data_IF_808363835209
#
_entry.id   IF_808363835209
#
_cell.length_a   1.000
_cell.length_b   1.000
_cell.length_c   1.000
_cell.angle_alpha   90.00
_cell.angle_beta   90.00
_cell.angle_gamma   90.00
#
_symmetry.space_group_name_H-M   'P 1'
#
loop_
_entity.id
_entity.type
_entity.pdbx_description
1 polymer ?
#
# COMPACT_ATOMS: atom_id res chain seq x y z
N UNK A 1 -2.52 -77.96 -61.74
CA UNK A 1 -2.96 -78.21 -63.20
C UNK A 1 -2.62 -76.58 -63.90
N UNK A 2 -1.44 -76.40 -65.02
CA UNK A 2 -1.64 -75.59 -65.75
C UNK A 2 -2.08 -74.33 -65.88
N UNK A 3 -0.96 -73.60 -66.34
CA UNK A 3 -0.09 -73.36 -67.86
C UNK A 3 -0.48 -71.50 -67.81
N UNK A 4 1.09 -70.90 -67.45
CA UNK A 4 1.33 -69.90 -69.09
C UNK A 4 0.24 -69.29 -69.50
N UNK A 5 0.81 -68.54 -69.75
CA UNK A 5 1.84 -67.43 -70.62
C UNK A 5 1.95 -66.08 -70.70
N UNK A 6 2.64 -64.50 -70.54
CA UNK A 6 3.58 -64.37 -71.54
C UNK A 6 3.25 -63.17 -72.94
N UNK A 7 3.04 -62.32 -72.42
CA UNK A 7 3.75 -61.23 -73.71
C UNK A 7 4.11 -59.88 -73.10
N UNK A 8 4.55 -59.07 -72.51
CA UNK A 8 5.46 -58.01 -73.56
C UNK A 8 4.95 -57.41 -74.68
N UNK A 9 4.89 -56.18 -74.52
CA UNK A 9 5.35 -54.95 -75.35
C UNK A 9 5.33 -53.88 -74.97
N UNK A 10 6.67 -53.43 -75.24
CA UNK A 10 6.93 -51.89 -75.12
C UNK A 10 6.42 -50.95 -75.92
N UNK A 11 6.03 -49.22 -75.74
CA UNK A 11 6.25 -48.15 -75.97
C UNK A 11 6.25 -47.34 -75.32
N UNK A 12 7.49 -46.34 -75.07
CA UNK A 12 7.62 -45.17 -74.88
C UNK A 12 6.95 -43.87 -75.23
N UNK A 13 7.02 -43.03 -73.99
CA UNK A 13 6.85 -41.96 -74.65
C UNK A 13 6.13 -40.92 -73.59
N UNK A 14 6.61 -39.81 -73.00
CA UNK A 14 5.85 -38.87 -72.32
C UNK A 14 6.70 -38.24 -70.79
N UNK A 15 7.88 -37.66 -70.86
CA UNK A 15 7.71 -36.92 -69.57
C UNK A 15 7.07 -35.54 -69.27
N UNK A 16 6.60 -35.58 -67.72
CA UNK A 16 6.01 -34.45 -67.47
C UNK A 16 6.62 -34.45 -65.72
N UNK A 17 7.65 -33.99 -65.92
CA UNK A 17 7.60 -33.38 -64.19
C UNK A 17 6.66 -32.42 -64.01
N UNK A 18 5.62 -33.15 -63.17
CA UNK A 18 4.91 -32.11 -62.22
C UNK A 18 5.63 -31.55 -61.28
N UNK A 19 6.59 -31.06 -60.38
CA UNK A 19 7.05 -30.75 -59.07
C UNK A 19 5.86 -30.12 -58.67
N UNK A 20 5.36 -30.11 -57.68
CA UNK A 20 4.06 -29.59 -57.07
C UNK A 20 4.77 -28.75 -55.70
N UNK A 21 5.47 -27.52 -55.93
CA UNK A 21 5.98 -26.83 -54.77
C UNK A 21 4.91 -26.42 -53.93
N UNK A 22 4.21 -26.97 -52.87
CA UNK A 22 3.21 -26.56 -51.89
C UNK A 22 4.48 -26.17 -51.24
N UNK A 23 4.53 -24.18 -51.58
CA UNK A 23 5.01 -23.46 -50.31
C UNK A 23 3.75 -23.24 -49.58
N UNK A 24 4.31 -23.52 -48.53
CA UNK A 24 3.49 -24.01 -46.89
C UNK A 24 3.63 -22.35 -46.60
N UNK A 25 2.77 -21.79 -46.89
CA UNK A 25 2.46 -20.14 -46.31
C UNK A 25 2.51 -20.51 -44.44
N UNK A 26 3.37 -20.83 -44.44
CA UNK A 26 3.56 -20.40 -42.34
C UNK A 26 2.77 -19.19 -42.13
N UNK A 27 1.29 -19.08 -41.88
CA UNK A 27 1.27 -17.71 -41.66
C UNK A 27 1.23 -17.76 -40.01
N UNK A 28 2.40 -17.07 -39.53
CA UNK A 28 2.90 -17.09 -38.11
C UNK A 28 1.83 -16.31 -37.65
N UNK A 29 0.71 -16.65 -37.01
CA UNK A 29 -0.09 -16.29 -36.19
C UNK A 29 0.90 -15.38 -34.87
N UNK A 30 1.42 -13.54 -35.86
CA UNK A 30 1.89 -12.95 -34.67
C UNK A 30 1.00 -12.67 -33.45
N UNK A 31 0.32 -13.37 -33.06
CA UNK A 31 -1.04 -12.70 -31.73
C UNK A 31 -0.10 -10.99 -31.60
N UNK A 32 -1.49 -10.51 -32.23
CA UNK A 32 -1.51 -9.06 -32.23
C UNK A 32 -1.78 -8.59 -30.76
N UNK A 33 -0.70 -8.68 -29.77
CA UNK A 33 -0.46 -8.05 -28.50
C UNK A 33 -1.57 -6.86 -28.77
N UNK A 34 -2.71 -6.98 -27.94
CA UNK A 34 -3.15 -5.67 -27.50
C UNK A 34 -2.52 -4.80 -26.73
N UNK A 35 -2.34 -3.53 -27.52
CA UNK A 35 -1.70 -3.06 -27.22
C UNK A 35 -2.08 -2.22 -25.81
N UNK A 36 -1.89 -2.48 -24.64
CA UNK A 36 -2.65 -1.88 -23.47
C UNK A 36 -1.82 -0.67 -23.04
N UNK A 37 -2.89 0.04 -22.98
CA UNK A 37 -3.64 0.10 -22.38
C UNK A 37 -4.59 1.14 -23.94
N UNK A 38 -5.72 0.02 -24.19
CA UNK A 38 -7.05 0.87 -25.04
C UNK A 38 -7.84 1.54 -24.69
N UNK A 39 -8.21 1.61 -23.72
CA UNK A 39 -9.47 2.23 -22.85
C UNK A 39 -9.08 3.05 -21.39
N UNK A 40 -10.29 3.83 -21.01
CA UNK A 40 -9.26 3.94 -19.76
C UNK A 40 -9.29 3.65 -18.69
N UNK A 41 -8.49 3.83 -17.53
CA UNK A 41 -7.76 2.50 -16.48
C UNK A 41 -8.50 3.31 -15.59
N UNK A 42 -8.91 2.59 -14.13
CA UNK A 42 -9.32 2.99 -12.82
C UNK A 42 -8.26 3.01 -11.43
N UNK A 43 -8.61 3.36 -10.85
CA UNK A 43 -7.52 3.70 -9.18
C UNK A 43 -9.00 3.78 -8.51
N UNK A 44 -8.98 2.56 -7.74
CA UNK A 44 -10.17 2.69 -7.10
C UNK A 44 -9.56 3.22 -5.51
N UNK A 45 -10.15 4.10 -4.41
CA UNK A 45 -9.56 4.43 -3.20
C UNK A 45 -9.99 4.40 -2.55
N UNK A 46 -10.07 3.15 -1.29
CA UNK A 46 -11.17 3.21 -0.57
C UNK A 46 -11.36 3.40 0.46
N UNK A 47 -11.31 5.09 0.40
CA UNK A 47 -11.41 6.01 1.43
C UNK A 47 -12.48 7.30 0.76
N UNK A 48 -12.83 8.51 1.53
CA UNK A 48 -13.35 9.55 1.17
C UNK A 48 -11.79 10.64 0.34
N UNK A 49 -12.36 11.49 -0.65
CA UNK A 49 -11.61 12.32 -1.58
C UNK A 49 -11.17 13.48 -0.07
N UNK A 50 -9.70 14.00 -0.62
CA UNK A 50 -9.02 14.61 0.43
C UNK A 50 -7.47 13.81 1.18
N UNK A 51 -8.08 12.89 1.52
CA UNK A 51 -7.31 12.25 2.45
C UNK A 51 -5.88 11.66 1.39
N UNK A 52 -4.46 11.49 2.35
CA UNK A 52 -3.50 11.36 1.81
C UNK A 52 -3.03 10.03 0.58
N UNK A 53 -4.74 8.83 0.97
CA UNK A 53 -4.62 8.15 -0.24
C UNK A 53 -4.85 8.47 -1.84
N UNK A 54 -6.15 9.60 -1.25
CA UNK A 54 -6.87 10.11 -2.62
C UNK A 54 -5.57 10.94 -3.11
N UNK A 55 -4.80 11.95 -2.59
CA UNK A 55 -3.63 12.83 -2.99
C UNK A 55 -3.09 12.09 -3.44
N UNK A 56 -2.38 10.99 -3.55
CA UNK A 56 -1.56 9.95 -3.91
C UNK A 56 -2.23 9.39 -5.15
N UNK A 57 -3.15 9.18 -5.13
CA UNK A 57 -3.77 8.22 -6.15
C UNK A 57 -3.92 9.49 -7.54
N UNK A 58 -4.08 10.55 -6.97
CA UNK A 58 -4.36 11.82 -7.97
C UNK A 58 -3.09 12.34 -8.55
N UNK A 59 -1.90 12.10 -7.97
CA UNK A 59 -1.00 12.34 -8.05
C UNK A 59 -0.41 11.31 -9.14
N UNK A 60 -0.32 10.39 -9.07
CA UNK A 60 -0.11 9.39 -9.53
C UNK A 60 -1.12 8.83 -11.24
N UNK A 61 -2.53 9.39 -11.07
CA UNK A 61 -3.60 9.62 -11.96
C UNK A 61 -3.12 10.38 -12.99
N UNK A 62 -2.66 11.57 -12.79
CA UNK A 62 -2.51 12.72 -13.65
C UNK A 62 -1.19 12.35 -14.51
N UNK A 63 -0.15 11.99 -13.90
CA UNK A 63 1.17 11.84 -14.63
C UNK A 63 0.89 10.35 -14.91
N UNK A 64 0.28 9.03 -14.90
CA UNK A 64 -0.10 8.06 -15.11
C UNK A 64 -0.73 8.45 -16.60
N UNK A 65 -1.46 8.70 -16.78
CA UNK A 65 -2.73 9.38 -17.57
C UNK A 65 -1.37 9.76 -18.71
N UNK A 66 -0.86 10.53 -18.66
CA UNK A 66 0.36 11.25 -19.92
C UNK A 66 1.15 10.00 -20.30
N UNK A 67 1.58 9.17 -19.38
CA UNK A 67 2.94 8.08 -19.69
C UNK A 67 2.15 6.75 -20.49
N UNK A 68 0.74 6.71 -19.83
CA UNK A 68 -0.05 5.49 -21.02
C UNK A 68 -0.66 6.14 -21.81
N UNK A 69 -1.19 7.13 -22.08
CA UNK A 69 -1.96 7.51 -23.53
C UNK A 69 -3.36 7.21 -23.23
N UNK A 70 -3.76 7.02 -22.12
CA UNK A 70 -5.13 6.81 -21.79
C UNK A 70 -5.38 7.67 -20.43
N UNK A 71 -6.20 7.94 -20.15
CA UNK A 71 -7.02 8.73 -18.94
C UNK A 71 -7.25 7.85 -18.20
N UNK A 72 -6.77 7.94 -16.90
CA UNK A 72 -6.43 7.09 -15.89
C UNK A 72 -7.50 8.09 -14.14
N UNK A 73 -8.51 7.36 -14.14
CA UNK A 73 -9.60 7.67 -13.20
C UNK A 73 -9.87 7.29 -12.32
N UNK A 74 -9.59 8.79 -10.78
CA UNK A 74 -9.93 8.00 -9.24
C UNK A 74 -11.29 8.14 -9.15
N UNK A 75 -11.17 6.63 -8.34
CA UNK A 75 -12.81 6.19 -8.16
C UNK A 75 -13.22 5.91 -6.58
N UNK A 76 -13.79 7.06 -5.81
CA UNK A 76 -13.28 6.84 -4.18
C UNK A 76 -14.60 5.81 -3.69
N UNK A 77 -14.16 4.98 -3.31
CA UNK A 77 -15.03 3.79 -2.55
C UNK A 77 -14.77 3.71 -1.31
N UNK A 78 -15.53 4.66 -0.38
CA UNK A 78 -14.86 4.27 1.02
C UNK A 78 -16.90 3.48 1.50
N UNK A 79 -15.51 2.47 2.91
CA UNK A 79 -17.03 2.11 3.43
C UNK A 79 -16.06 1.09 4.34
N UNK A 80 -16.51 0.71 5.71
CA UNK A 80 -16.18 -0.89 6.38
C UNK A 80 -14.29 -0.89 6.71
N UNK A 81 -13.97 0.66 7.38
CA UNK A 81 -12.44 0.66 7.40
C UNK A 81 -11.67 0.24 5.91
N UNK A 82 -12.22 0.88 4.97
CA UNK A 82 -11.51 0.06 3.58
C UNK A 82 -11.91 -1.23 2.97
N UNK A 83 -12.52 -1.88 3.22
CA UNK A 83 -13.61 -3.06 3.10
C UNK A 83 -13.97 -3.11 1.71
N UNK A 84 -15.02 -1.69 1.71
CA UNK A 84 -15.51 -1.90 0.67
C UNK A 84 -15.16 -1.85 -1.15
N UNK A 85 -14.44 -1.11 -1.15
CA UNK A 85 -13.44 -0.56 -1.80
C UNK A 85 -12.37 -1.59 -2.07
N UNK A 86 -11.67 -1.61 -1.44
CA UNK A 86 -11.08 -3.01 -1.96
C UNK A 86 -11.43 -4.06 -2.22
N UNK A 87 -12.83 -5.05 -1.62
CA UNK A 87 -13.65 -6.15 -2.41
C UNK A 87 -14.05 -5.79 -3.99
N UNK A 88 -14.41 -4.30 -4.40
CA UNK A 88 -14.13 -4.01 -5.19
C UNK A 88 -13.24 -4.60 -6.31
N UNK A 89 -11.96 -4.60 -6.04
CA UNK A 89 -11.20 -4.32 -6.95
C UNK A 89 -10.47 -5.69 -6.48
N UNK A 90 -10.45 -6.54 -5.48
CA UNK A 90 -10.10 -7.62 -5.78
C UNK A 90 -11.37 -8.74 -6.63
N UNK A 91 -13.54 -8.67 -6.76
CA UNK A 91 -13.71 -8.79 -8.12
C UNK A 91 -13.97 -8.51 -9.17
N UNK A 92 -12.86 -7.52 -9.39
CA UNK A 92 -12.72 -6.67 -10.76
C UNK A 92 -12.06 -8.02 -11.92
N UNK A 93 -12.29 -7.84 -12.89
CA UNK A 93 -11.31 -8.15 -13.91
C UNK A 93 -10.26 -8.32 -14.01
N UNK A 94 -8.93 -8.77 -13.79
CA UNK A 94 -7.51 -8.83 -13.52
C UNK A 94 -7.10 -8.51 -15.33
N UNK A 95 -7.94 -7.60 -15.99
CA UNK A 95 -7.62 -7.27 -17.19
C UNK A 95 -6.15 -6.01 -17.32
N UNK A 96 -5.75 -5.25 -15.94
CA UNK A 96 -5.03 -4.22 -16.22
C UNK A 96 -6.15 -2.93 -16.21
N UNK A 97 -7.52 -2.68 -16.43
CA UNK A 97 -7.84 -1.54 -16.22
C UNK A 97 -8.50 -0.93 -14.85
N UNK A 98 -8.48 -2.33 -13.37
CA UNK A 98 -8.98 -1.84 -12.39
C UNK A 98 -7.57 -2.01 -11.16
N UNK A 99 -7.32 -0.70 -10.94
CA UNK A 99 -6.22 -0.93 -9.66
C UNK A 99 -6.88 -0.19 -8.45
N UNK A 100 -6.26 -0.92 -7.58
CA UNK A 100 -6.25 -0.60 -5.96
C UNK A 100 -5.04 0.56 -5.22
N UNK A 101 -5.64 1.24 -4.81
CA UNK A 101 -4.59 2.30 -4.08
C UNK A 101 -5.33 2.18 -2.84
N UNK A 102 -4.47 1.55 -1.91
CA UNK A 102 -4.86 1.66 -0.46
C UNK A 102 -4.22 2.00 0.52
N UNK A 103 -4.11 2.37 1.54
CA UNK A 103 -3.05 2.25 2.23
C UNK A 103 -2.63 0.65 3.40
N UNK A 104 -1.76 0.56 4.09
CA UNK A 104 -1.63 -0.68 4.84
C UNK A 104 -2.80 -1.41 5.45
N UNK A 105 -3.48 -0.22 6.04
CA UNK A 105 -4.95 -1.02 6.97
C UNK A 105 -5.50 -2.07 6.04
N UNK A 106 -6.11 -1.62 5.05
CA UNK A 106 -6.92 -3.37 4.63
C UNK A 106 -6.07 -4.12 3.98
N UNK A 107 -4.60 -3.66 3.98
CA UNK A 107 -3.97 -4.37 3.02
C UNK A 107 -3.34 -5.52 4.56
N UNK A 108 -2.38 -4.82 5.43
CA UNK A 108 -2.07 -5.79 6.37
C UNK A 108 -2.50 -5.41 8.12
N UNK A 109 -3.09 -4.61 8.10
CA UNK A 109 -3.71 -4.66 9.62
C UNK A 109 -5.19 -5.31 9.65
N UNK A 110 -6.09 -5.23 8.76
CA UNK A 110 -7.21 -5.70 8.64
C UNK A 110 -7.17 -7.66 8.91
N UNK A 111 -6.46 -7.88 8.11
CA UNK A 111 -6.07 -9.57 8.31
C UNK A 111 -5.43 -9.87 9.47
N UNK A 112 -4.81 -8.56 9.94
CA UNK A 112 -4.64 -9.05 11.67
C UNK A 112 -5.07 -9.11 12.61
N UNK A 113 -6.28 -7.97 12.64
CA UNK A 113 -7.42 -7.79 13.42
C UNK A 113 -8.39 -8.21 13.24
N UNK A 114 -9.03 -8.82 12.13
CA UNK A 114 -10.36 -9.14 11.39
C UNK A 114 -10.62 -10.61 11.01
N UNK A 115 -11.53 -11.28 12.13
CA UNK A 115 -11.38 -12.88 12.19
C UNK A 115 -12.13 -13.16 11.00
N UNK A 116 -13.25 -12.21 10.16
CA UNK A 116 -14.16 -12.82 9.24
C UNK A 116 -13.70 -11.51 8.23
N UNK A 117 -12.87 -11.58 7.35
CA UNK A 117 -11.86 -10.32 6.05
C UNK A 117 -12.47 -10.90 5.08
N UNK A 118 -13.88 -10.74 4.49
CA UNK A 118 -14.30 -11.18 3.27
C UNK A 118 -13.15 -11.69 1.93
N UNK A 119 -11.55 -10.77 2.05
CA UNK A 119 -11.01 -10.90 0.93
C UNK A 119 -9.12 -11.51 1.67
N UNK A 120 -8.50 -11.52 0.78
CA UNK A 120 -6.78 -12.51 1.11
C UNK A 120 -6.08 -11.55 0.42
N UNK A 121 -5.82 -10.31 1.52
CA UNK A 121 -4.60 -9.57 0.65
C UNK A 121 -3.39 -10.15 -0.56
N UNK A 122 -2.90 -11.36 0.43
CA UNK A 122 -1.55 -12.02 -0.26
C UNK A 122 -2.23 -13.55 -1.78
N UNK A 123 -3.82 -13.43 -1.45
CA UNK A 123 -4.06 -14.33 -2.85
C UNK A 123 -4.71 -13.60 -3.64
N UNK A 124 -5.66 -12.70 -3.15
CA UNK A 124 -6.88 -11.90 -4.18
C UNK A 124 -6.24 -10.67 -4.74
N UNK A 125 -5.06 -10.41 -4.57
CA UNK A 125 -4.50 -9.30 -5.08
C UNK A 125 -3.21 -9.51 -6.00
N UNK A 126 -2.61 -8.52 -6.41
CA UNK A 126 -1.45 -8.51 -7.65
C UNK A 126 -0.48 -7.57 -6.61
N UNK A 127 0.51 -6.78 -6.12
CA UNK A 127 1.64 -6.02 -6.03
C UNK A 127 1.98 -5.48 -7.06
N UNK A 128 1.56 -3.77 -7.01
CA UNK A 128 2.75 -3.08 -8.10
C UNK A 128 3.51 -2.26 -7.64
N UNK A 129 3.52 -1.56 -6.41
CA UNK A 129 4.28 -0.96 -5.94
C UNK A 129 4.01 0.13 -4.62
N UNK A 130 4.64 0.03 -3.74
CA UNK A 130 4.21 1.28 -2.46
C UNK A 130 5.07 2.64 -3.33
N UNK A 131 3.99 3.36 -3.26
CA UNK A 131 3.87 4.72 -3.86
C UNK A 131 4.10 5.89 -2.84
N UNK A 132 3.60 5.77 -1.65
CA UNK A 132 4.66 6.35 -0.56
C UNK A 132 4.36 6.10 0.98
N UNK A 133 5.53 6.52 1.83
CA UNK A 133 5.07 6.18 3.13
C UNK A 133 5.34 7.14 3.99
N UNK A 134 4.64 6.86 5.19
CA UNK A 134 4.01 8.20 6.08
C UNK A 134 4.58 7.66 7.37
N UNK A 135 5.26 8.71 8.20
CA UNK A 135 5.87 8.23 9.84
C UNK A 135 4.65 8.82 10.32
N UNK A 136 4.52 7.81 11.81
CA UNK A 136 3.69 8.04 13.02
C UNK A 136 4.63 9.40 13.96
N UNK A 137 4.01 10.28 14.64
CA UNK A 137 4.10 11.28 15.73
C UNK A 137 3.67 11.13 17.04
N UNK A 138 4.41 10.33 17.62
CA UNK A 138 4.19 10.22 19.42
C UNK A 138 4.20 12.20 19.75
N UNK A 139 2.87 12.36 20.07
CA UNK A 139 2.31 13.61 20.17
C UNK A 139 2.26 13.90 21.85
N UNK A 140 2.33 15.10 22.57
CA UNK A 140 1.70 15.30 23.73
C UNK A 140 1.39 17.09 23.89
N UNK A 141 0.66 17.30 25.14
CA UNK A 141 -0.10 18.67 25.12
C UNK A 141 1.03 19.29 25.17
N UNK A 142 1.62 20.66 24.74
CA UNK A 142 2.79 21.37 24.99
C UNK A 142 3.33 21.42 26.65
N UNK A 143 2.13 21.57 27.70
CA UNK A 143 2.55 21.84 28.29
C UNK A 143 2.48 20.29 29.53
N UNK A 144 2.41 19.30 28.91
CA UNK A 144 2.40 17.95 29.62
C UNK A 144 4.01 18.46 30.24
N UNK A 145 4.10 17.23 31.61
CA UNK A 145 5.51 17.37 32.29
C UNK A 145 6.04 16.64 31.34
N UNK A 146 6.56 15.81 30.56
CA UNK A 146 7.02 14.88 29.67
C UNK A 146 7.67 15.96 28.60
N UNK A 147 9.23 15.64 28.43
CA UNK A 147 9.52 16.77 27.35
C UNK A 147 10.28 15.85 26.34
N UNK A 148 10.53 14.56 26.55
CA UNK A 148 10.92 12.97 26.25
C UNK A 148 10.90 12.01 26.17
N UNK A 149 10.77 10.24 25.61
CA UNK A 149 10.41 9.46 25.60
C UNK A 149 10.75 8.97 26.63
N UNK A 150 11.72 9.37 27.49
CA UNK A 150 12.01 8.49 28.80
C UNK A 150 11.15 8.92 29.91
N UNK A 151 10.63 10.17 29.75
CA UNK A 151 10.06 11.15 30.65
C UNK A 151 8.45 10.43 30.88
N UNK A 152 8.48 9.96 29.98
CA UNK A 152 6.77 9.71 29.22
C UNK A 152 6.63 8.53 29.53
N UNK A 153 7.21 7.89 29.13
CA UNK A 153 7.78 6.24 30.23
C UNK A 153 7.41 6.48 31.37
N UNK A 154 8.46 6.99 32.32
CA UNK A 154 8.42 7.17 33.46
C UNK A 154 6.68 7.72 34.38
N UNK A 155 6.38 8.98 33.39
CA UNK A 155 5.11 9.51 33.94
C UNK A 155 3.92 8.27 33.63
N UNK A 156 4.12 7.60 32.75
CA UNK A 156 3.10 6.60 32.65
C UNK A 156 2.93 5.34 33.72
N UNK A 157 4.29 4.91 33.85
CA UNK A 157 4.57 4.19 34.37
C UNK A 157 4.08 4.30 36.06
N UNK A 158 4.53 5.23 36.47
CA UNK A 158 4.15 5.91 37.70
C UNK A 158 2.29 5.88 37.70
N UNK A 159 1.78 5.95 36.70
CA UNK A 159 0.53 6.58 36.63
C UNK A 159 -0.83 5.92 35.45
N UNK A 160 -0.53 4.40 35.79
CA UNK A 160 -0.59 3.33 34.96
C UNK A 160 -2.50 3.95 34.75
N UNK A 161 -3.12 4.15 35.84
CA UNK A 161 -4.75 4.04 35.19
C UNK A 161 -5.09 5.43 35.02
N UNK A 162 -4.18 6.57 34.93
CA UNK A 162 -4.22 7.90 34.77
C UNK A 162 -3.71 8.32 34.03
N UNK A 163 -3.29 7.44 32.65
CA UNK A 163 -2.61 7.82 31.44
C UNK A 163 -3.48 7.17 30.51
N UNK A 164 -3.82 8.04 29.14
CA UNK A 164 -4.74 7.18 28.22
C UNK A 164 -4.42 8.20 26.85
N UNK A 165 -4.29 7.34 25.49
CA UNK A 165 -3.75 7.86 24.42
C UNK A 165 -5.41 7.69 23.60
N UNK A 166 -4.98 8.75 23.00
CA UNK A 166 -6.01 8.61 21.54
C UNK A 166 -5.78 8.40 20.20
N UNK A 167 -6.32 7.39 20.19
CA UNK A 167 -6.19 6.60 18.13
C UNK A 167 -7.34 7.22 17.36
N UNK A 168 -7.24 7.01 16.08
CA UNK A 168 -8.55 7.48 15.03
C UNK A 168 -8.80 6.03 14.63
N UNK A 169 -7.98 5.25 14.52
CA UNK A 169 -8.27 3.46 13.74
C UNK A 169 -7.48 2.65 14.94
N UNK A 170 -8.07 1.26 15.08
CA UNK A 170 -7.01 -0.24 15.04
C UNK A 170 -5.95 0.00 15.16
N UNK A 171 -5.49 0.13 13.66
CA UNK A 171 -4.11 0.37 13.27
C UNK A 171 -3.22 1.18 13.94
N UNK A 172 -3.72 2.18 14.60
CA UNK A 172 -2.54 3.02 15.27
C UNK A 172 -2.96 2.38 16.92
N UNK A 173 -3.72 2.36 17.13
CA UNK A 173 -3.91 1.43 19.09
C UNK A 173 -2.71 0.18 18.87
N UNK A 174 -2.20 -0.53 17.61
CA UNK A 174 -1.98 -1.46 16.85
C UNK A 174 -0.13 -1.04 17.53
N UNK A 175 -0.05 -0.27 16.86
CA UNK A 175 0.85 0.23 17.08
C UNK A 175 1.57 1.00 17.79
N UNK A 176 0.99 2.01 18.88
CA UNK A 176 1.08 2.15 20.26
C UNK A 176 1.28 0.84 21.08
N UNK A 177 0.20 -0.06 20.89
CA UNK A 177 0.68 -1.32 22.24
C UNK A 177 1.76 -1.77 21.69
N UNK A 178 2.17 -1.87 20.48
CA UNK A 178 3.27 -2.79 20.46
C UNK A 178 4.53 -1.48 20.46
N UNK A 179 4.61 -0.39 21.01
CA UNK A 179 5.26 0.64 21.42
C UNK A 179 5.39 0.25 22.69
N UNK A 180 4.16 0.56 23.85
CA UNK A 180 4.08 0.29 24.71
C UNK A 180 4.68 -1.22 25.18
N UNK A 181 4.48 -2.37 24.66
CA UNK A 181 5.51 -3.75 24.88
C UNK A 181 6.59 -3.60 24.67
N UNK A 182 7.31 -2.95 24.05
CA UNK A 182 8.70 -2.91 23.97
C UNK A 182 9.19 -1.59 24.85
N UNK A 183 8.73 -0.66 25.35
CA UNK A 183 9.07 0.21 26.58
C UNK A 183 8.74 -0.12 27.85
N UNK A 184 7.32 -0.88 27.96
CA UNK A 184 6.68 -0.78 29.67
C UNK A 184 5.88 0.48 29.70
N UNK A 185 5.99 1.35 29.06
CA UNK A 185 4.90 2.31 28.92
C UNK A 185 3.34 1.98 29.12
N UNK A 186 2.62 2.56 29.81
CA UNK A 186 1.63 1.99 29.90
C UNK A 186 0.23 3.50 29.30
N UNK A 187 -0.92 3.04 28.92
CA UNK A 187 -2.22 3.80 29.15
C UNK A 187 -3.16 3.36 28.41
N UNK A 188 -4.37 3.90 28.75
CA UNK A 188 -5.98 3.45 28.23
C UNK A 188 -5.67 3.45 26.94
N UNK A 189 -6.44 3.04 26.28
CA UNK A 189 -6.53 3.70 24.68
C UNK A 189 -8.38 3.74 24.34
N UNK A 190 -8.57 5.45 23.92
CA UNK A 190 -10.01 5.73 23.97
C UNK A 190 -9.77 6.22 22.06
N UNK A 191 -10.79 5.20 21.72
CA UNK A 191 -10.97 5.22 20.33
C UNK A 191 -12.12 6.64 19.86
N UNK A 192 -11.48 7.36 18.69
CA UNK A 192 -11.85 8.58 17.86
C UNK A 192 -12.19 8.48 16.57
N UNK A 193 -14.02 9.33 15.95
CA UNK A 193 -13.50 8.88 14.45
C UNK A 193 -12.99 9.44 14.03
N UNK A 194 -11.88 9.55 13.61
CA UNK A 194 -10.57 10.29 12.82
C UNK A 194 -9.80 11.14 13.22
N UNK A 195 -9.09 11.54 12.79
CA UNK A 195 -7.32 11.57 13.36
C UNK A 195 -7.57 13.07 13.43
N UNK A 196 -8.43 14.54 13.77
CA UNK A 196 -8.85 15.77 13.91
C UNK A 196 -9.39 15.63 15.40
N UNK A 197 -10.72 14.71 15.66
CA UNK A 197 -10.90 14.47 17.27
C UNK A 197 -9.98 13.58 18.24
N UNK A 198 -9.24 13.30 17.40
CA UNK A 198 -8.15 12.63 18.36
C UNK A 198 -6.86 13.43 18.51
N UNK A 199 -6.36 14.25 17.52
CA UNK A 199 -5.35 15.39 17.95
C UNK A 199 -6.25 16.30 18.86
N UNK A 200 -7.79 16.69 18.65
CA UNK A 200 -8.41 17.68 19.74
C UNK A 200 -8.13 17.02 21.46
N UNK A 201 -8.91 15.79 21.37
CA UNK A 201 -8.33 14.82 22.46
C UNK A 201 -7.26 15.20 23.47
N UNK A 202 -5.83 15.15 23.31
CA UNK A 202 -4.73 15.52 23.40
C UNK A 202 -4.65 17.47 23.59
N UNK A 203 -5.24 18.05 23.05
CA UNK A 203 -5.46 19.52 22.82
C UNK A 203 -6.18 19.89 24.26
N UNK A 204 -7.18 19.65 24.98
CA UNK A 204 -8.25 19.69 25.50
C UNK A 204 -7.95 18.77 26.61
N UNK A 205 -6.23 17.78 26.52
CA UNK A 205 -6.22 17.32 27.97
C UNK A 205 -7.07 16.16 28.30
N UNK A 206 -7.80 16.24 27.74
CA UNK A 206 -8.66 14.31 27.49
C UNK A 206 -8.09 13.15 27.77
N UNK A 207 -7.15 13.48 26.65
CA UNK A 207 -5.82 12.22 26.83
C UNK A 207 -4.81 13.02 26.76
N UNK A 208 -3.74 12.21 27.51
CA UNK A 208 -2.59 12.28 27.58
C UNK A 208 -1.36 12.56 26.61
N UNK A 209 -1.68 11.90 25.62
CA UNK A 209 -0.79 11.82 24.16
C UNK A 209 -1.43 11.15 23.12
N UNK A 210 -1.01 11.02 22.20
CA UNK A 210 -1.64 10.19 20.24
C UNK A 210 -0.06 9.18 19.95
N UNK A 211 -0.49 8.79 18.87
CA UNK A 211 0.36 8.32 18.17
C UNK A 211 -0.19 8.32 16.65
N UNK A 212 0.03 9.27 16.00
CA UNK A 212 -0.53 9.82 14.83
C UNK A 212 -0.06 9.84 13.31
N UNK A 213 -0.50 10.28 12.44
CA UNK A 213 0.31 10.63 11.44
C UNK A 213 0.57 12.04 11.18
N UNK A 214 1.89 12.56 10.58
CA UNK A 214 2.05 13.83 10.59
C UNK A 214 0.78 15.18 10.07
N UNK A 215 0.11 14.61 9.10
CA UNK A 215 -0.71 15.65 8.34
C UNK A 215 -1.70 16.25 9.32
N UNK A 216 -2.26 15.50 10.15
CA UNK A 216 -3.38 15.89 11.22
C UNK A 216 -2.78 16.56 12.06
N UNK A 217 -1.69 16.06 12.63
CA UNK A 217 -1.07 17.02 14.04
C UNK A 217 0.02 18.44 13.35
N UNK A 218 -0.03 18.00 12.14
CA UNK A 218 1.16 19.03 11.94
C UNK A 218 0.65 20.41 12.37
N UNK A 219 -0.64 21.31 11.81
CA UNK A 219 -0.77 22.64 12.03
C UNK A 219 -0.82 23.13 13.78
N UNK A 220 -0.93 22.07 14.73
CA UNK A 220 -0.92 21.72 16.56
C UNK A 220 0.77 21.83 16.79
N UNK A 221 1.87 21.31 16.19
CA UNK A 221 3.27 21.01 15.89
C UNK A 221 3.79 22.14 15.69
N UNK A 222 3.11 22.77 14.63
CA UNK A 222 3.89 24.23 14.22
C UNK A 222 3.00 25.69 14.79
N UNK A 223 1.84 25.33 15.66
CA UNK A 223 1.23 26.59 16.71
C UNK A 223 2.07 26.33 17.73
N UNK A 224 2.66 25.18 18.17
CA UNK A 224 3.35 25.59 19.52
C UNK A 224 2.56 24.63 20.50
N UNK A 225 1.08 23.52 20.20
CA UNK A 225 0.27 23.30 20.62
C UNK A 225 0.61 22.39 21.38
N UNK A 226 1.41 21.33 20.28
CA UNK A 226 1.52 19.72 20.68
C UNK A 226 3.07 19.75 20.74
N UNK A 227 3.82 18.98 21.08
CA UNK A 227 5.16 18.66 21.40
C UNK A 227 5.18 17.20 20.81
N UNK A 228 5.95 16.95 20.09
CA UNK A 228 6.25 15.72 19.14
C UNK A 228 7.46 15.13 20.05
N UNK A 229 7.35 13.81 21.14
CA UNK A 229 8.34 13.48 21.80
C UNK A 229 9.26 12.94 20.71
N UNK A 230 8.75 11.79 19.99
CA UNK A 230 9.28 10.75 19.03
C UNK A 230 8.73 10.99 17.28
N UNK A 231 9.60 10.27 16.66
CA UNK A 231 8.51 9.45 14.86
C UNK A 231 9.43 8.43 15.42
N UNK A 232 8.22 7.68 14.35
CA UNK A 232 8.20 6.49 14.64
C UNK A 232 9.42 6.16 12.99
N UNK A 233 9.91 6.68 12.23
CA UNK A 233 10.30 6.59 10.61
C UNK A 233 12.05 6.38 11.26
N UNK A 234 12.70 5.25 10.36
CA UNK A 234 14.09 5.12 10.81
C UNK A 234 15.05 6.61 10.24
N UNK A 235 14.90 7.44 10.60
CA UNK A 235 15.30 8.61 10.18
C UNK A 235 14.14 9.73 10.32
N UNK A 236 15.15 11.08 11.24
CA UNK A 236 14.04 12.23 11.46
C UNK A 236 13.66 12.94 10.52
N UNK A 237 12.42 13.18 10.12
CA UNK A 237 11.62 13.98 9.59
C UNK A 237 12.06 15.20 8.76
N UNK A 238 12.05 15.73 7.48
CA UNK A 238 13.00 16.88 7.12
C UNK A 238 12.22 17.95 7.58
N UNK A 239 10.86 18.43 8.03
CA UNK A 239 10.17 19.30 8.27
C UNK A 239 10.18 19.25 10.12
N UNK A 240 10.39 18.52 10.30
CA UNK A 240 10.88 18.51 12.12
C UNK A 240 12.50 17.87 12.41
N UNK A 241 13.65 18.62 12.29
CA UNK A 241 14.76 17.99 12.41
C UNK A 241 15.31 17.71 13.75
N UNK A 242 13.96 18.39 14.91
CA UNK A 242 14.24 18.59 16.23
C UNK A 242 13.93 17.32 17.24
N UNK A 243 12.90 16.61 16.44
CA UNK A 243 12.26 15.59 16.81
C UNK A 243 13.10 14.15 16.57
N UNK A 244 13.21 13.33 17.41
CA UNK A 244 14.44 12.05 17.41
C UNK A 244 13.26 11.04 17.21
N UNK A 245 14.05 10.08 16.06
CA UNK A 245 13.28 8.88 16.21
C UNK A 245 13.40 8.09 17.83
N UNK A 246 12.51 7.24 17.29
CA UNK A 246 12.00 5.90 18.57
C UNK A 246 13.81 5.37 18.76
N UNK A 247 14.49 5.12 17.49
CA UNK A 247 15.42 4.34 17.48
C UNK A 247 16.33 5.49 18.46
N UNK A 248 16.77 6.52 17.98
CA UNK A 248 17.94 7.48 18.36
C UNK A 248 17.07 7.39 20.33
N UNK A 249 16.44 7.11 20.69
CA UNK A 249 15.99 7.20 22.16
C UNK A 249 16.20 5.43 22.74
N UNK A 250 16.35 4.91 21.73
CA UNK A 250 17.17 3.86 22.56
C UNK A 250 15.86 2.44 22.46
N UNK A 251 14.90 2.61 21.47
CA UNK A 251 13.72 1.61 21.26
C UNK A 251 13.71 1.06 19.83
N UNK A 252 14.11 -0.44 19.80
CA UNK A 252 14.49 -0.98 18.09
C UNK A 252 13.03 -1.18 18.00
N UNK A 253 12.29 0.03 17.34
CA UNK A 253 10.85 0.26 16.49
C UNK A 253 10.90 1.24 15.58
N UNK A 254 10.99 0.60 14.51
CA UNK A 254 10.69 1.38 12.84
C UNK A 254 9.52 1.12 12.22
N UNK A 255 8.17 2.48 12.46
CA UNK A 255 6.77 1.73 11.85
C UNK A 255 6.97 3.07 11.03
N UNK A 256 6.74 2.43 9.33
CA UNK A 256 5.93 3.92 8.72
C UNK A 256 4.65 2.73 7.83
N UNK A 257 3.32 3.76 8.17
CA UNK A 257 2.33 3.48 7.25
C UNK A 257 2.40 4.08 5.82
N UNK A 258 2.47 3.50 4.89
CA UNK A 258 2.15 3.26 3.62
C UNK A 258 0.99 3.09 2.71
N UNK A 259 0.98 3.55 1.94
CA UNK A 259 0.22 3.80 0.62
C UNK A 259 0.76 2.82 -0.72
N UNK A 260 0.30 1.96 -1.21
CA UNK A 260 0.23 1.33 -2.07
C UNK A 260 -0.63 0.98 -3.81
N UNK A 261 0.24 0.92 -4.89
CA UNK A 261 -0.54 0.46 -5.75
C UNK A 261 -1.10 -1.17 -5.79
N UNK A 262 -2.09 -1.90 -6.04
CA UNK A 262 -2.62 -3.41 -6.09
C UNK A 262 -3.24 -3.45 -7.00
N UNK A 263 -3.17 -4.70 -8.15
CA UNK A 263 -4.00 -5.23 -9.00
C UNK A 263 -4.95 -6.61 -8.66
N UNK A 264 -6.52 -6.79 -9.26
CA UNK A 264 -7.09 -8.06 -9.34
C UNK A 264 -5.93 -9.13 -9.25
N UNK A 265 -5.46 -10.34 -8.12
CA UNK A 265 -4.70 -11.46 -8.84
C UNK A 265 -5.09 -12.17 -10.39
N UNK A 266 -4.02 -12.40 -10.56
CA UNK A 266 -4.00 -12.75 -11.70
C UNK A 266 -3.96 -11.75 -13.12
N UNK A 267 -3.70 -10.26 -12.60
CA UNK A 267 -3.24 -9.50 -14.03
C UNK A 267 -2.02 -9.86 -14.42
N UNK A 268 -1.84 -9.95 -15.70
CA UNK A 268 -0.64 -10.10 -16.75
C UNK A 268 0.48 -9.27 -16.42
N UNK A 269 1.45 -10.21 -15.94
CA UNK A 269 2.75 -9.90 -15.53
C UNK A 269 3.46 -8.27 -16.46
N UNK A 270 3.25 -8.12 -17.49
CA UNK A 270 3.85 -7.22 -18.32
C UNK A 270 2.95 -6.02 -18.38
N UNK A 271 1.59 -6.00 -17.85
CA UNK A 271 1.09 -5.16 -17.50
C UNK A 271 1.53 -4.19 -16.26
N UNK A 272 1.63 -5.15 -14.96
CA UNK A 272 2.03 -4.98 -13.51
C UNK A 272 3.02 -4.72 -13.90
N UNK A 273 4.38 -4.77 -14.53
CA UNK A 273 5.25 -4.28 -15.30
C UNK A 273 5.87 -2.68 -15.25
N UNK A 274 4.69 -2.78 -16.67
CA UNK A 274 4.65 -1.19 -17.27
C UNK A 274 4.61 -0.40 -16.33
N UNK A 275 2.95 -0.75 -15.54
CA UNK A 275 2.51 0.02 -14.41
C UNK A 275 3.90 0.77 -13.45
N UNK A 276 3.96 -0.26 -12.75
CA UNK A 276 5.42 -0.23 -11.98
C UNK A 276 6.55 0.50 -12.19
N UNK A 277 7.11 0.91 -13.70
CA UNK A 277 8.03 1.22 -13.94
C UNK A 277 7.75 2.73 -13.95
N UNK A 278 6.79 2.73 -14.60
CA UNK A 278 6.08 4.42 -14.55
C UNK A 278 5.88 4.88 -12.80
N UNK A 279 5.13 4.09 -11.95
CA UNK A 279 5.22 4.26 -11.15
C UNK A 279 6.50 5.03 -10.19
N UNK A 280 7.44 4.04 -10.28
CA UNK A 280 9.11 4.84 -9.79
C UNK A 280 9.53 5.70 -10.55
N UNK A 281 9.45 5.84 -11.99
CA UNK A 281 9.80 7.28 -12.41
C UNK A 281 9.30 8.26 -12.25
N UNK A 282 7.18 7.99 -11.83
CA UNK A 282 6.73 9.24 -11.20
C UNK A 282 7.26 9.63 -9.95
N UNK A 283 7.69 8.84 -8.67
CA UNK A 283 7.78 8.57 -7.94
C UNK A 283 9.39 9.70 -7.72
N UNK A 284 10.17 9.42 -8.84
CA UNK A 284 11.57 10.41 -8.75
C UNK A 284 11.30 11.43 -9.63
N UNK A 285 10.33 12.01 -9.69
CA UNK A 285 9.85 13.45 -10.29
C UNK A 285 10.25 14.64 -9.40
N UNK A 286 10.89 15.35 -9.32
CA UNK A 286 11.18 16.93 -8.61
C UNK A 286 9.97 17.41 -7.91
N UNK A 287 8.79 17.08 -8.68
CA UNK A 287 7.67 17.85 -8.52
C UNK A 287 6.97 16.99 -7.67
N UNK A 288 7.16 15.75 -8.14
CA UNK A 288 6.08 15.22 -7.36
C UNK A 288 6.81 14.57 -5.81
N UNK A 289 8.36 14.58 -5.77
CA UNK A 289 9.09 14.60 -4.55
C UNK A 289 8.79 16.11 -3.36
N UNK A 290 8.79 17.35 -3.88
CA UNK A 290 8.14 18.14 -3.47
C UNK A 290 6.90 18.66 -2.77
N UNK A 291 5.78 18.13 -3.71
CA UNK A 291 4.49 17.99 -2.95
C UNK A 291 3.86 17.06 -1.88
N UNK A 292 5.00 15.69 -1.60
CA UNK A 292 4.74 14.70 -1.49
C UNK A 292 5.71 14.88 0.09
N UNK A 293 6.51 15.62 -0.09
CA UNK A 293 7.47 16.51 1.73
C UNK A 293 6.92 17.35 2.04
N UNK A 294 5.81 18.06 0.96
CA UNK A 294 5.56 19.18 1.97
C UNK A 294 3.82 18.28 2.71
N UNK A 295 3.85 17.18 2.37
CA UNK A 295 2.89 15.98 3.33
C UNK A 295 3.59 15.51 3.98
N UNK A 296 4.87 15.90 4.57
CA UNK A 296 5.74 14.45 5.41
C UNK A 296 5.10 13.13 4.73
N UNK A 297 4.87 13.01 3.26
CA UNK A 297 5.26 11.98 2.72
C UNK A 297 6.33 11.24 1.94
N UNK A 298 7.05 10.34 2.41
CA UNK A 298 7.89 9.97 1.84
C UNK A 298 8.12 9.02 0.31
N UNK A 299 8.26 9.86 -1.02
CA UNK A 299 8.14 8.86 -1.94
C UNK A 299 8.69 7.27 -2.19
N UNK A 300 8.09 6.29 -2.88
CA UNK A 300 8.76 5.31 -2.75
C UNK A 300 9.23 4.50 -4.08
N UNK A 301 8.10 4.28 -4.87
CA UNK A 301 8.38 3.95 -6.26
C UNK A 301 9.04 2.66 -6.43
N UNK A 302 8.83 1.49 -5.14
CA UNK A 302 9.89 0.22 -4.89
C UNK A 302 9.14 -0.89 -5.92
N UNK A 303 9.50 -1.97 -5.72
CA UNK A 303 9.32 -3.04 -7.06
C UNK A 303 7.87 -4.03 -6.64
N UNK A 304 7.41 -4.56 -7.23
CA UNK A 304 5.95 -5.82 -6.84
C UNK A 304 6.68 -6.75 -5.32
N UNK A 305 7.69 -6.99 -6.08
CA UNK A 305 8.38 -7.87 -5.27
C UNK A 305 8.90 -7.70 -3.63
N UNK A 306 9.54 -6.11 -3.28
CA UNK A 306 9.44 -5.88 -2.33
C UNK A 306 8.19 -5.01 -1.53
N UNK A 307 7.09 -5.01 -2.02
CA UNK A 307 5.66 -4.89 -1.54
C UNK A 307 5.36 -6.26 -1.09
N UNK A 308 5.26 -7.38 -1.92
CA UNK A 308 4.70 -8.94 -1.50
C UNK A 308 5.60 -8.78 -0.60
N UNK A 309 6.97 -9.15 -0.35
CA UNK A 309 7.44 -8.73 0.69
C UNK A 309 7.08 -8.31 1.99
N UNK A 310 7.03 -6.68 1.98
CA UNK A 310 6.66 -6.21 2.98
C UNK A 310 5.52 -6.49 3.92
N UNK A 311 4.22 -6.92 2.41
CA UNK A 311 2.44 -7.17 2.92
C UNK A 311 2.78 -8.52 3.69
N UNK A 312 3.49 -9.49 3.17
CA UNK A 312 4.01 -11.07 4.27
C UNK A 312 4.62 -10.76 5.43
N UNK A 313 5.47 -9.70 5.72
CA UNK A 313 5.98 -9.70 7.27
C UNK A 313 5.31 -9.00 7.89
N UNK A 314 4.60 -7.83 7.20
CA UNK A 314 3.72 -7.25 8.31
C UNK A 314 2.30 -7.39 9.20
N UNK A 315 1.82 -8.67 8.10
CA UNK A 315 0.38 -9.37 8.11
C UNK A 315 1.04 -10.25 9.23
N UNK A 316 2.30 -10.66 9.54
CA UNK A 316 3.13 -11.88 10.00
C UNK A 316 3.20 -11.52 11.83
N UNK A 317 3.94 -9.73 11.60
CA UNK A 317 4.18 -8.84 12.49
C UNK A 317 2.83 -8.51 13.14
N UNK A 318 2.07 -7.96 12.66
CA UNK A 318 0.82 -6.85 13.15
C UNK A 318 -0.08 -8.34 13.87
N UNK A 319 0.05 -9.50 13.53
CA UNK A 319 -0.98 -10.49 14.22
C UNK A 319 -0.30 -11.41 15.16
N UNK A 320 1.42 -11.16 15.46
CA UNK A 320 1.67 -11.64 16.15
C UNK A 320 1.43 -10.31 17.25
N UNK A 321 1.45 -8.93 17.41
CA UNK A 321 0.89 -7.83 18.37
C UNK A 321 -0.30 -7.98 19.27
N UNK A 322 -1.38 -7.93 17.61
CA UNK A 322 -2.35 -8.36 17.67
C UNK A 322 -3.18 -9.26 18.97
N UNK A 323 -2.36 -10.45 18.84
CA UNK A 323 -2.71 -11.95 19.82
C UNK A 323 -1.78 -11.17 21.09
N UNK A 324 -0.66 -10.63 21.26
CA UNK A 324 0.03 -10.76 22.35
C UNK A 324 -0.75 -9.81 23.35
N UNK A 325 -1.80 -8.86 22.45
CA UNK A 325 -2.00 -7.42 23.05
C UNK A 325 -3.86 -7.72 23.16
N UNK A 326 -4.07 -9.13 23.13
CA UNK A 326 -5.66 -9.15 22.74
C UNK A 326 -6.72 -8.17 22.00
N UNK A 327 -5.76 -7.59 20.97
CA UNK A 327 -6.59 -6.98 20.19
C UNK A 327 -7.45 -7.47 19.02
N UNK A 328 -8.65 -7.08 18.54
CA UNK A 328 -9.30 -7.54 17.91
C UNK A 328 -10.33 -6.68 17.49
N UNK A 329 -10.28 -6.30 15.79
CA UNK A 329 -10.84 -4.94 15.52
C UNK A 329 -12.50 -5.56 15.23
N UNK A 330 -13.02 -4.31 16.06
CA UNK A 330 -14.90 -4.33 16.59
C UNK A 330 -15.88 -4.38 15.01
#
# INVERSE_FOLDING_TARGET
MRLNWVFRWMCRGGRSLALGLLLGVGVSLVGAQTVWPTKPVRIVVPYPPGGANDILARVVSEKLSTAIGQPVLVDNRPGAGAVVGTEHVVRAAPDGYTFLMAASGPIVFNPALMSKLSYNPLRDLAPVSIVGSFPLVLGVREDFPARNLKELIQYTQARPNQSAYSHPTTSFQLVMEWLKTRTGMQGIHVPYQGSAPSVNAVLTGEVQMTLIDTGPIAPMLQAGKVRALAVTSDQRLANYPNVPTLKEQGVDLAVNLWSGLLAPAGTPVPIIARVQAEVARIMAMPDVVDRMNKLDIRPVGGTPAEMAKTIASEIELWSGVARANQITAQ
#
